data_IF_453289000483
#
_entry.id   IF_453289000483
#
_cell.length_a   1.000
_cell.length_b   1.000
_cell.length_c   1.000
_cell.angle_alpha   90.00
_cell.angle_beta   90.00
_cell.angle_gamma   90.00
#
_symmetry.space_group_name_H-M   'P 1'
#
loop_
_entity.id
_entity.type
_entity.pdbx_description
1 polymer ?
#
# COMPACT_ATOMS: atom_id res chain seq x y z
N UNK A 1 -7.43 -11.00 -4.54
CA UNK A 1 -8.58 -10.81 -3.21
C UNK A 1 -9.77 -10.17 -3.46
N UNK A 2 -11.19 -10.60 -3.91
CA UNK A 2 -12.63 -10.32 -4.19
C UNK A 2 -12.76 -9.07 -3.76
N UNK A 3 -13.20 -7.85 -5.03
CA UNK A 3 -13.10 -6.69 -4.14
C UNK A 3 -14.79 -6.62 -3.70
N UNK A 4 -15.66 -6.88 -3.94
CA UNK A 4 -16.69 -7.11 -2.61
C UNK A 4 -17.47 -8.19 -2.92
N UNK A 5 -16.74 -8.63 -1.54
CA UNK A 5 -17.09 -9.88 -1.23
C UNK A 5 -16.87 -10.08 0.74
N UNK A 6 -17.89 -11.01 1.60
CA UNK A 6 -17.60 -10.83 3.03
C UNK A 6 -15.61 -11.83 3.17
N UNK A 7 -15.61 -12.60 1.77
CA UNK A 7 -14.34 -12.97 1.76
C UNK A 7 -12.81 -12.19 1.06
N UNK A 8 -13.51 -11.47 0.81
CA UNK A 8 -12.60 -10.64 0.32
C UNK A 8 -12.41 -9.48 1.38
N UNK A 9 -13.18 -9.01 1.90
CA UNK A 9 -12.87 -8.36 2.95
C UNK A 9 -12.04 -8.64 4.36
N UNK A 10 -12.44 -9.94 4.14
CA UNK A 10 -11.47 -10.65 5.20
C UNK A 10 -9.67 -11.42 4.58
N UNK A 11 -9.88 -11.35 3.56
CA UNK A 11 -8.47 -11.43 2.59
C UNK A 11 -7.52 -10.11 2.64
N UNK A 12 -8.28 -8.95 2.67
CA UNK A 12 -7.71 -7.50 2.71
C UNK A 12 -7.46 -7.07 4.18
N UNK A 13 -8.02 -7.41 5.06
CA UNK A 13 -7.69 -7.10 6.84
C UNK A 13 -6.12 -8.37 6.91
N UNK A 14 -6.20 -9.55 6.45
CA UNK A 14 -5.51 -10.47 6.60
C UNK A 14 -3.70 -9.88 6.41
N UNK A 15 -3.89 -8.92 5.43
CA UNK A 15 -2.69 -8.18 4.78
C UNK A 15 -2.09 -7.43 5.35
N UNK A 16 -2.65 -7.01 6.98
CA UNK A 16 -1.70 -6.40 7.99
C UNK A 16 -2.17 -6.94 9.19
N UNK A 17 -0.97 -7.04 9.80
CA UNK A 17 -1.04 -7.55 11.47
C UNK A 17 -2.08 -7.42 12.76
N UNK A 18 -2.57 -8.08 13.24
CA UNK A 18 -3.91 -7.95 14.00
C UNK A 18 -3.67 -6.93 15.17
N UNK A 19 -2.62 -6.63 15.93
CA UNK A 19 -1.94 -5.17 16.49
C UNK A 19 -1.89 -4.11 15.49
N UNK A 20 -2.03 -3.81 14.01
CA UNK A 20 -2.12 -3.13 13.11
C UNK A 20 -0.29 -2.86 12.98
N UNK A 21 0.73 -3.48 13.45
CA UNK A 21 1.95 -3.35 12.28
C UNK A 21 2.17 -1.91 13.29
N UNK A 22 1.60 -1.66 14.69
CA UNK A 22 2.64 -0.39 15.11
C UNK A 22 3.67 -1.23 16.11
N UNK A 23 4.62 0.20 15.49
CA UNK A 23 6.56 0.34 15.93
C UNK A 23 6.16 1.23 17.16
N UNK A 24 6.45 0.92 18.37
CA UNK A 24 6.54 1.84 19.20
C UNK A 24 7.96 2.21 19.05
N UNK A 25 8.18 3.22 19.52
CA UNK A 25 9.69 3.85 20.68
C UNK A 25 9.61 5.20 20.95
N UNK A 26 10.86 5.51 22.01
CA UNK A 26 10.66 6.66 22.57
C UNK A 26 11.48 7.88 21.96
N UNK A 27 10.96 8.92 21.67
CA UNK A 27 11.37 10.10 21.06
C UNK A 27 12.65 10.50 21.98
N UNK A 28 13.62 10.57 21.36
CA UNK A 28 15.34 11.24 22.22
C UNK A 28 15.16 12.40 22.60
N UNK A 29 13.87 13.24 21.86
CA UNK A 29 14.49 15.03 22.14
C UNK A 29 13.04 15.09 23.31
N UNK A 30 11.60 14.49 23.38
CA UNK A 30 10.95 14.75 23.73
C UNK A 30 10.87 14.02 25.20
N UNK A 31 11.08 12.44 25.06
CA UNK A 31 11.02 11.76 25.76
C UNK A 31 9.90 10.88 25.58
N UNK A 32 8.96 11.25 25.03
CA UNK A 32 7.93 10.92 24.39
C UNK A 32 8.16 9.68 24.14
N UNK A 33 6.33 8.67 24.35
CA UNK A 33 6.67 7.36 23.58
C UNK A 33 5.51 7.62 22.29
N UNK A 34 6.46 7.44 21.05
CA UNK A 34 5.82 7.49 20.24
C UNK A 34 5.44 6.28 19.00
N UNK A 35 4.28 6.06 17.89
CA UNK A 35 3.77 5.04 17.22
C UNK A 35 4.01 5.77 15.65
N UNK A 36 4.21 4.47 14.86
CA UNK A 36 4.05 4.41 13.72
C UNK A 36 3.79 3.42 13.07
N UNK A 37 3.81 3.12 11.89
CA UNK A 37 3.68 2.21 11.18
C UNK A 37 4.50 1.96 9.89
N UNK A 38 5.18 0.45 9.39
CA UNK A 38 6.02 0.03 8.63
C UNK A 38 5.50 0.62 7.24
N UNK A 39 6.08 1.10 6.27
CA UNK A 39 5.62 1.75 4.92
C UNK A 39 4.78 1.09 4.42
N UNK A 40 5.04 -0.50 4.46
CA UNK A 40 4.15 -1.36 3.55
C UNK A 40 2.66 -1.69 4.21
N UNK A 41 2.59 -1.73 5.47
CA UNK A 41 1.80 -1.38 6.19
C UNK A 41 1.01 -0.61 5.73
N UNK A 42 1.06 0.15 6.05
CA UNK A 42 0.45 1.81 5.46
C UNK A 42 -0.22 2.16 3.76
N UNK A 43 0.84 1.16 3.21
CA UNK A 43 0.44 1.00 1.67
C UNK A 43 -1.07 -0.07 1.49
N UNK A 44 -0.88 -0.87 2.31
CA UNK A 44 -1.86 -2.21 2.29
C UNK A 44 -3.24 -1.71 3.02
N UNK A 45 -3.23 -1.01 3.64
CA UNK A 45 -3.93 0.05 4.32
C UNK A 45 -5.06 1.03 3.28
N UNK A 46 -4.14 1.51 3.11
CA UNK A 46 -4.24 2.70 1.77
C UNK A 46 -5.15 2.13 0.76
N UNK A 47 -4.57 1.48 0.31
CA UNK A 47 -5.53 0.47 -0.77
C UNK A 47 -6.62 -0.50 -0.29
N UNK A 48 -6.45 -0.90 0.95
CA UNK A 48 -7.95 -1.38 0.93
C UNK A 48 -8.97 -0.04 1.49
N UNK A 49 -8.72 1.63 1.62
CA UNK A 49 -9.40 2.18 1.87
C UNK A 49 -10.02 2.58 0.71
N UNK A 50 -9.16 2.72 -0.55
CA UNK A 50 -9.21 3.28 -2.07
C UNK A 50 -10.46 1.85 -2.21
N UNK A 51 -10.32 1.05 -1.98
CA UNK A 51 -10.99 -0.14 -2.57
C UNK A 51 -11.96 -0.05 -1.58
N UNK A 52 -12.98 0.39 -0.55
CA UNK A 52 -13.98 0.64 0.08
C UNK A 52 -14.63 1.58 -0.42
N UNK A 53 -14.30 2.50 -0.94
CA UNK A 53 -14.59 3.55 -1.41
C UNK A 53 -14.80 3.18 -2.96
N UNK A 54 -14.50 2.61 -3.81
CA UNK A 54 -14.84 1.89 -5.30
C UNK A 54 -15.68 0.87 -4.85
N UNK A 55 -15.97 0.27 -4.01
CA UNK A 55 -17.04 -1.07 -4.18
C UNK A 55 -18.82 0.26 -3.35
N UNK A 56 -18.53 1.04 -3.24
CA UNK A 56 -19.37 1.75 -2.27
C UNK A 56 -20.61 2.10 -2.92
N UNK A 57 -21.59 2.15 -2.53
CA UNK A 57 -22.78 1.95 -3.37
C UNK A 57 -23.80 3.79 -3.58
N UNK A 58 -23.10 3.91 -4.80
CA UNK A 58 -23.31 5.00 -5.72
C UNK A 58 -24.40 5.89 -5.55
N UNK A 59 -25.61 5.31 -5.39
CA UNK A 59 -26.58 5.57 -5.33
C UNK A 59 -28.09 5.48 -4.52
N UNK A 60 -27.85 5.07 -3.48
CA UNK A 60 -28.37 4.78 -2.02
C UNK A 60 -28.01 5.32 -0.46
N UNK A 61 -26.68 5.70 -0.56
CA UNK A 61 -26.43 5.87 0.73
C UNK A 61 -26.00 7.43 1.04
N UNK A 62 -26.60 7.54 2.38
CA UNK A 62 -26.52 9.14 2.64
C UNK A 62 -25.15 9.73 2.87
N UNK A 63 -24.14 8.53 3.41
CA UNK A 63 -23.19 9.37 4.04
C UNK A 63 -22.25 10.17 3.27
N UNK A 64 -21.34 11.08 3.66
CA UNK A 64 -20.47 11.67 2.67
C UNK A 64 -19.25 11.00 2.65
N UNK A 65 -18.58 10.58 1.80
CA UNK A 65 -17.25 10.10 1.44
C UNK A 65 -16.30 10.70 2.34
N UNK A 66 -15.53 9.62 3.28
CA UNK A 66 -14.37 10.32 3.92
C UNK A 66 -13.47 10.79 2.55
N UNK A 67 -13.67 11.78 2.47
CA UNK A 67 -12.35 12.82 1.36
C UNK A 67 -11.14 12.73 1.81
N UNK A 68 -11.00 13.42 2.99
CA UNK A 68 -9.91 13.93 3.93
C UNK A 68 -8.99 12.52 3.74
N UNK A 69 -9.34 11.16 4.60
CA UNK A 69 -8.65 10.04 4.28
C UNK A 69 -8.25 9.67 2.70
N UNK A 70 -9.38 9.69 2.10
CA UNK A 70 -8.97 8.96 0.61
C UNK A 70 -8.45 10.00 -0.43
N UNK A 71 -8.05 11.61 -0.24
CA UNK A 71 -6.66 12.22 -0.87
C UNK A 71 -5.42 12.11 0.13
N UNK A 72 -5.59 11.23 1.41
CA UNK A 72 -4.51 11.08 2.25
C UNK A 72 -4.13 9.70 1.38
N UNK A 73 -4.68 9.28 1.84
CA UNK A 73 -4.45 7.48 0.53
C UNK A 73 -3.76 7.37 -0.70
N UNK A 74 -4.63 8.57 -1.28
CA UNK A 74 -4.31 8.75 -2.79
C UNK A 74 -2.62 9.26 -2.79
N UNK A 75 -2.40 10.19 -2.12
CA UNK A 75 -1.17 10.74 -1.55
C UNK A 75 -0.19 9.96 -1.58
N UNK A 76 -0.34 9.15 -0.34
CA UNK A 76 0.51 8.38 0.26
C UNK A 76 0.77 7.32 -0.80
N UNK A 77 -0.24 6.81 -1.48
CA UNK A 77 0.14 5.73 -2.77
C UNK A 77 0.70 6.09 -3.61
N UNK A 78 0.72 7.53 -4.17
CA UNK A 78 1.24 8.61 -5.37
C UNK A 78 2.56 8.85 -4.79
N UNK A 79 3.23 9.14 -3.69
CA UNK A 79 4.08 9.06 -3.31
C UNK A 79 5.29 8.07 -3.53
N UNK A 80 4.24 6.83 -2.91
CA UNK A 80 5.42 5.65 -2.46
C UNK A 80 5.52 5.31 -4.39
N UNK A 81 4.80 5.25 -5.29
CA UNK A 81 5.18 4.61 -6.74
C UNK A 81 6.37 5.50 -7.23
N UNK A 82 5.98 6.91 -6.69
CA UNK A 82 6.87 7.51 -7.03
C UNK A 82 8.60 7.23 -6.65
N UNK A 83 8.60 7.05 -5.46
CA UNK A 83 10.02 7.06 -4.52
C UNK A 83 10.59 5.53 -4.76
N UNK A 84 9.68 4.55 -5.56
CA UNK A 84 10.05 3.78 -6.04
C UNK A 84 10.02 2.78 -7.27
N UNK A 85 9.64 4.06 -8.16
CA UNK A 85 9.31 3.67 -9.48
C UNK A 85 10.90 2.96 -9.85
N UNK A 86 10.88 1.95 -11.01
CA UNK A 86 12.38 1.44 -11.39
C UNK A 86 12.70 2.82 -12.58
N UNK A 87 13.87 3.49 -12.22
CA UNK A 87 14.63 3.97 -13.04
C UNK A 87 15.40 2.75 -13.84
N UNK A 88 15.00 2.13 -13.96
CA UNK A 88 15.44 1.03 -15.19
C UNK A 88 14.58 1.50 -16.89
N UNK A 89 15.98 2.25 -17.83
CA UNK A 89 15.15 2.20 -18.93
C UNK A 89 14.81 1.31 -19.88
N UNK A 90 14.44 0.92 -20.07
CA UNK A 90 14.08 -0.57 -21.17
C UNK A 90 14.98 -0.24 -22.51
N UNK A 91 15.50 -1.27 -22.98
CA UNK A 91 16.86 -1.52 -23.49
C UNK A 91 16.36 -2.07 -25.30
N UNK A 92 16.79 -1.15 -25.84
CA UNK A 92 16.33 -1.37 -27.65
C UNK A 92 17.07 -2.36 -27.71
N UNK A 93 16.35 -3.68 -28.34
CA UNK A 93 16.95 -4.54 -28.43
C UNK A 93 17.42 -4.86 -30.23
N UNK A 94 16.75 -4.33 -30.58
CA UNK A 94 16.90 -3.75 -32.22
C UNK A 94 15.99 -2.84 -32.56
N UNK A 95 15.75 -2.15 -33.80
CA UNK A 95 15.84 -1.40 -34.36
C UNK A 95 14.48 -1.27 -35.08
N UNK A 96 14.53 -2.94 -35.45
CA UNK A 96 13.57 -3.47 -36.03
C UNK A 96 12.26 -4.64 -35.08
N UNK A 97 13.10 -4.78 -34.30
CA UNK A 97 12.61 -6.02 -33.41
C UNK A 97 11.98 -5.73 -32.30
N UNK A 98 12.14 -4.54 -31.48
CA UNK A 98 11.31 -4.04 -30.31
C UNK A 98 12.13 -3.30 -28.89
N UNK A 99 11.26 -3.27 -27.80
CA UNK A 99 11.97 -3.40 -26.46
C UNK A 99 12.09 -4.96 -25.58
N UNK A 100 13.33 -4.54 -25.18
CA UNK A 100 13.56 -5.68 -23.87
C UNK A 100 13.00 -5.38 -22.93
N UNK A 101 11.86 -5.65 -22.83
CA UNK A 101 11.24 -5.81 -20.75
C UNK A 101 11.72 -6.25 -20.21
N UNK A 102 12.76 -7.34 -20.61
CA UNK A 102 13.04 -8.03 -19.72
C UNK A 102 14.50 -7.73 -18.59
N UNK A 103 14.12 -6.74 -17.62
CA UNK A 103 15.22 -7.03 -17.11
C UNK A 103 15.19 -7.65 -15.78
N UNK A 104 16.35 -7.84 -14.82
CA UNK A 104 16.55 -8.46 -13.53
C UNK A 104 15.73 -7.98 -12.42
N UNK A 105 14.87 -8.43 -11.89
CA UNK A 105 14.11 -8.11 -10.75
C UNK A 105 14.65 -8.82 -9.53
N UNK A 106 14.44 -8.26 -8.53
CA UNK A 106 15.17 -8.71 -7.34
C UNK A 106 13.78 -8.76 -6.34
N UNK A 107 13.68 -10.34 -5.96
CA UNK A 107 12.48 -9.99 -4.78
C UNK A 107 12.75 -10.14 -3.29
N UNK A 108 12.20 -9.31 -2.98
CA UNK A 108 12.48 -8.93 -1.37
C UNK A 108 11.77 -9.97 -0.63
N UNK A 109 11.96 -10.91 0.16
CA UNK A 109 11.35 -11.63 1.11
C UNK A 109 10.84 -10.65 2.17
N UNK A 110 9.47 -10.37 2.03
CA UNK A 110 8.50 -9.93 2.68
C UNK A 110 8.12 -10.54 4.03
N UNK A 111 8.57 -11.73 4.35
CA UNK A 111 7.92 -12.11 5.31
C UNK A 111 8.80 -12.30 6.28
N UNK A 112 9.96 -11.39 6.36
CA UNK A 112 10.13 -11.20 7.65
C UNK A 112 9.82 -9.61 8.08
N UNK A 113 9.14 -8.81 7.55
CA UNK A 113 8.40 -8.01 8.08
C UNK A 113 7.34 -8.37 9.12
N UNK A 114 6.31 -9.44 8.58
CA UNK A 114 5.18 -10.02 9.04
C UNK A 114 5.65 -11.09 10.23
N UNK A 115 7.24 -11.68 10.52
CA UNK A 115 7.90 -12.29 11.63
C UNK A 115 7.66 -11.62 12.94
N UNK A 116 8.39 -9.72 12.36
CA UNK A 116 8.62 -8.99 13.19
C UNK A 116 7.66 -8.35 13.82
N UNK A 117 6.62 -8.35 13.34
CA UNK A 117 5.46 -7.45 13.49
C UNK A 117 4.66 -8.02 14.87
#
# INVERSE_FOLDING_TARGET
>A
YQIDTEMGAKEWESLVPADGGIVYWRNNETGELETCTTSLFHQLRCLNVVRLELIRPTRLEMHTPNERLLAHCFNYIRQTNLCRSSLFVEAMSDPFDGVNFTYPRVCKDWRRVYEAA
#
